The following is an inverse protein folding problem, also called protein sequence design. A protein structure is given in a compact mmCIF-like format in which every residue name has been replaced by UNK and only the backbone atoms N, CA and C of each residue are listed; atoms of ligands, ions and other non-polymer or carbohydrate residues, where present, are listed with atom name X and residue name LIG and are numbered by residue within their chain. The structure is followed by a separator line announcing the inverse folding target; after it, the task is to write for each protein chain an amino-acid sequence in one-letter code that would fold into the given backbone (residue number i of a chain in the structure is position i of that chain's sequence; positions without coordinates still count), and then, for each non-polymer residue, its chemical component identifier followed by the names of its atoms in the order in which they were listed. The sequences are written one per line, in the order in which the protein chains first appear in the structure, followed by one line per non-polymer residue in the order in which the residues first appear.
data_IF_645957314926
#
_entry.id   IF_645957314926
#
_cell.length_a   1.000
_cell.length_b   1.000
_cell.length_c   1.000
_cell.angle_alpha   90.00
_cell.angle_beta   90.00
_cell.angle_gamma   90.00
#
_symmetry.space_group_name_H-M   'P 1'
#
loop_
_entity.id
_entity.type
_entity.pdbx_description
1 polymer ?
#
# COMPACT_ATOMS: atom_id res chain seq x y z
N UNK A 1 49.46 28.21 -5.33
CA UNK A 1 48.40 27.43 -4.37
C UNK A 1 47.75 25.73 -4.81
N UNK A 2 48.67 24.95 -4.15
CA UNK A 2 48.32 23.89 -4.03
C UNK A 2 47.14 22.98 -3.20
N UNK A 3 46.33 22.91 -4.40
CA UNK A 3 44.75 21.90 -4.00
C UNK A 3 45.09 20.85 -3.07
N UNK A 4 45.09 20.64 -1.61
CA UNK A 4 45.58 20.08 -0.30
C UNK A 4 44.70 18.73 -0.56
N UNK A 5 45.42 17.12 -0.61
CA UNK A 5 44.50 16.13 -0.74
C UNK A 5 43.25 15.76 0.33
N UNK A 6 43.07 17.17 0.95
CA UNK A 6 41.80 16.62 1.65
C UNK A 6 40.63 17.20 0.63
N UNK A 7 41.07 18.24 0.09
CA UNK A 7 40.02 18.72 -0.98
C UNK A 7 39.39 17.34 -2.09
N UNK A 8 40.39 16.41 -2.62
CA UNK A 8 40.44 15.13 -3.39
C UNK A 8 39.62 13.91 -2.16
N UNK A 9 39.32 14.09 -1.01
CA UNK A 9 38.37 13.37 -0.72
C UNK A 9 37.07 13.76 -0.12
N UNK A 10 36.66 14.76 -0.96
CA UNK A 10 35.11 15.15 -0.57
C UNK A 10 34.18 15.50 -2.25
N UNK A 11 34.68 14.07 -2.73
CA UNK A 11 34.03 13.44 -4.05
C UNK A 11 33.97 12.15 -3.86
N UNK A 12 33.02 11.56 -3.52
CA UNK A 12 32.58 9.93 -3.87
C UNK A 12 33.18 9.13 -2.54
N UNK A 13 31.34 9.30 -1.78
CA UNK A 13 30.49 7.94 -1.26
C UNK A 13 28.82 8.44 -1.46
N UNK A 14 28.73 9.10 -2.48
CA UNK A 14 27.27 9.20 -2.62
C UNK A 14 27.09 7.70 -3.27
N UNK A 15 26.95 6.69 -2.60
CA UNK A 15 26.80 5.37 -3.35
C UNK A 15 24.91 5.44 -3.53
N UNK A 16 24.47 5.00 -4.86
CA UNK A 16 22.88 5.09 -4.71
C UNK A 16 22.45 4.79 -3.53
N UNK A 17 21.52 5.77 -2.85
CA UNK A 17 21.09 5.37 -1.82
C UNK A 17 19.88 4.43 -2.26
N UNK A 18 20.00 3.08 -2.00
CA UNK A 18 18.99 1.91 -2.50
C UNK A 18 17.84 2.04 -1.65
N UNK A 19 16.87 3.11 -2.27
CA UNK A 19 15.82 2.78 -1.92
C UNK A 19 14.48 1.53 -2.34
N UNK A 20 14.04 1.51 -1.19
CA UNK A 20 13.32 0.06 -1.06
C UNK A 20 12.17 -0.02 -0.57
N UNK A 21 10.86 -0.06 -1.22
CA UNK A 21 9.55 -0.25 -0.36
C UNK A 21 10.00 -1.76 0.16
N UNK A 22 9.86 -1.61 1.52
CA UNK A 22 9.75 -2.89 2.47
C UNK A 22 8.21 -3.58 2.88
N UNK A 23 7.66 -4.65 2.72
CA UNK A 23 6.18 -5.00 3.08
C UNK A 23 6.70 -5.91 3.67
N UNK A 24 5.93 -6.62 4.30
CA UNK A 24 5.89 -8.10 4.83
C UNK A 24 5.06 -8.98 3.82
N UNK A 25 4.19 -8.17 3.01
CA UNK A 25 3.15 -8.75 2.84
C UNK A 25 2.70 -7.76 0.98
N UNK A 26 2.27 -8.42 0.10
CA UNK A 26 2.29 -7.70 -1.19
C UNK A 26 0.76 -8.16 -1.78
N UNK A 27 -0.18 -9.08 -0.73
CA UNK A 27 -1.48 -9.42 -1.24
C UNK A 27 -2.30 -9.12 0.11
N UNK A 28 -3.36 -8.05 0.14
CA UNK A 28 -4.52 -7.73 1.53
C UNK A 28 -5.91 -8.46 0.93
N UNK A 29 -6.22 -8.61 1.85
CA UNK A 29 -7.95 -8.62 1.55
C UNK A 29 -8.45 -7.41 1.97
N UNK A 30 -9.71 -7.35 1.47
CA UNK A 30 -10.96 -6.32 1.32
C UNK A 30 -10.39 -6.01 2.84
N UNK A 31 -11.03 -4.15 3.01
CA UNK A 31 -10.79 -4.09 4.54
C UNK A 31 -9.72 -4.18 5.40
N UNK A 32 -8.42 -4.89 4.66
CA UNK A 32 -7.39 -5.12 5.43
C UNK A 32 -6.42 -3.39 5.44
N UNK A 33 -5.90 -3.48 6.68
CA UNK A 33 -4.75 -2.56 6.74
C UNK A 33 -3.75 -2.35 5.51
N UNK A 34 -3.56 -1.81 5.01
CA UNK A 34 -1.89 -1.66 3.88
C UNK A 34 -0.83 -0.56 4.43
N UNK A 35 0.33 -1.05 4.64
CA UNK A 35 1.36 -0.17 5.11
C UNK A 35 2.48 -0.72 4.53
N UNK A 36 3.03 0.47 3.37
CA UNK A 36 3.95 0.58 2.67
C UNK A 36 5.48 1.41 3.60
N UNK A 37 6.52 0.29 3.96
CA UNK A 37 7.87 1.53 4.24
C UNK A 37 8.72 1.80 3.09
N UNK A 38 9.09 3.06 2.95
CA UNK A 38 10.04 3.80 1.87
C UNK A 38 11.59 3.54 2.75
N UNK A 39 12.39 2.29 2.46
CA UNK A 39 13.66 2.64 2.86
C UNK A 39 14.24 2.74 2.37
N UNK A 40 15.77 2.95 3.41
CA UNK A 40 16.81 3.78 2.31
C UNK A 40 17.17 4.73 2.72
N UNK A 41 18.71 4.84 3.25
CA UNK A 41 19.44 6.31 3.37
C UNK A 41 19.11 6.45 5.08
N UNK A 42 19.47 7.44 5.59
CA UNK A 42 19.14 7.75 7.50
C UNK A 42 17.80 7.62 8.11
N UNK A 43 17.53 7.56 9.01
CA UNK A 43 16.30 7.34 9.51
C UNK A 43 15.50 8.80 9.27
N UNK A 44 16.32 9.91 9.48
CA UNK A 44 16.49 11.55 9.42
C UNK A 44 16.00 11.88 7.97
N UNK A 45 15.99 11.07 6.93
CA UNK A 45 15.61 10.90 5.80
C UNK A 45 13.95 10.78 6.04
N UNK A 46 13.89 9.94 6.36
CA UNK A 46 12.12 9.04 6.24
C UNK A 46 11.19 9.67 7.05
N UNK A 47 11.59 11.13 6.94
CA UNK A 47 10.52 12.72 7.59
C UNK A 47 9.83 12.24 6.33
N UNK A 48 7.99 12.62 6.70
CA UNK A 48 7.28 12.95 5.72
C UNK A 48 7.35 13.52 4.39
N UNK A 49 7.97 14.65 4.90
CA UNK A 49 8.57 16.06 3.78
C UNK A 49 9.22 15.54 2.07
N UNK A 50 10.65 14.40 3.12
CA UNK A 50 11.37 14.06 1.93
C UNK A 50 10.79 12.18 1.08
N UNK A 51 9.56 12.14 1.59
CA UNK A 51 9.08 11.01 0.73
C UNK A 51 8.18 11.59 0.42
N UNK A 52 8.04 11.09 -1.06
CA UNK A 52 6.76 10.98 -2.50
C UNK A 52 6.45 9.80 -2.49
N UNK A 53 5.46 9.42 -2.21
CA UNK A 53 4.34 8.12 -3.09
C UNK A 53 3.41 8.07 -4.29
N UNK A 54 3.77 7.35 -5.19
CA UNK A 54 2.94 7.14 -6.36
C UNK A 54 2.68 5.88 -6.50
N UNK A 55 1.17 6.15 -7.18
CA UNK A 55 0.30 4.41 -7.46
C UNK A 55 0.24 4.70 -8.98
N UNK A 56 0.70 4.01 -9.87
CA UNK A 56 0.18 3.48 -11.13
C UNK A 56 0.67 5.01 -11.75
N UNK A 57 1.98 5.44 -11.10
CA UNK A 57 2.20 6.70 -12.02
C UNK A 57 1.87 8.22 -11.45
N UNK A 58 0.78 8.20 -10.68
CA UNK A 58 0.00 9.31 -10.36
C UNK A 58 0.59 9.38 -8.58
N UNK A 59 0.60 10.31 -8.11
CA UNK A 59 0.74 10.83 -6.88
C UNK A 59 0.25 10.95 -5.96
N UNK A 60 0.07 10.16 -4.77
CA UNK A 60 -0.67 9.54 -3.71
C UNK A 60 -0.75 10.76 -3.14
N UNK A 61 -2.10 11.79 -3.08
CA UNK A 61 -2.54 12.48 -2.03
C UNK A 61 -3.66 11.63 -0.72
N UNK A 62 -2.83 12.40 0.22
CA UNK A 62 -3.79 12.41 1.38
C UNK A 62 -5.55 12.45 1.36
N UNK A 63 -6.32 11.63 1.56
CA UNK A 63 -7.04 12.16 1.62
C UNK A 63 -8.07 12.57 2.73
N UNK A 64 -9.05 13.21 2.32
CA UNK A 64 -10.10 14.06 3.48
C UNK A 64 -10.86 13.01 4.59
N UNK A 65 -11.02 11.98 4.15
CA UNK A 65 -11.29 10.92 4.83
C UNK A 65 -10.22 10.30 5.67
N UNK A 66 -9.02 10.73 5.83
CA UNK A 66 -8.10 9.61 6.72
C UNK A 66 -7.94 8.44 6.07
N UNK A 67 -8.18 7.89 4.88
CA UNK A 67 -8.09 6.57 4.80
C UNK A 67 -6.83 6.18 4.02
N UNK A 68 -6.54 7.16 3.01
CA UNK A 68 -4.98 6.87 3.15
C UNK A 68 -3.95 8.28 3.75
N UNK A 69 -3.00 8.10 4.27
CA UNK A 69 -2.16 8.88 5.06
C UNK A 69 -0.81 8.58 4.35
N UNK A 70 0.15 9.71 4.68
CA UNK A 70 1.53 10.05 4.91
C UNK A 70 2.09 10.12 6.39
N UNK A 71 2.87 8.62 6.64
CA UNK A 71 2.76 9.17 8.39
C UNK A 71 4.11 9.67 8.33
N UNK A 72 4.11 10.48 9.39
CA UNK A 72 5.36 11.21 10.27
C UNK A 72 7.13 10.71 9.54
N UNK A 73 6.93 9.26 9.58
CA UNK A 73 8.11 8.57 9.15
C UNK A 73 8.38 8.06 7.63
N UNK A 74 7.79 8.89 7.07
CA UNK A 74 7.35 8.58 5.35
C UNK A 74 6.19 7.31 5.01
N UNK A 75 6.12 6.35 5.98
CA UNK A 75 5.20 5.74 5.40
C UNK A 75 3.83 5.86 4.73
N UNK A 76 3.48 4.99 3.90
CA UNK A 76 2.27 5.10 3.29
C UNK A 76 0.71 3.81 4.21
N UNK A 77 0.39 4.60 4.82
CA UNK A 77 -0.96 3.33 5.11
C UNK A 77 -2.27 3.57 4.81
N UNK A 78 -2.82 3.01 4.55
CA UNK A 78 -4.08 2.52 3.82
C UNK A 78 -4.95 1.94 4.61
N UNK A 79 -5.96 2.53 5.26
CA UNK A 79 -6.36 2.08 6.72
C UNK A 79 -7.32 1.04 6.57
N UNK A 80 -8.27 0.91 5.35
CA UNK A 80 -9.15 0.04 4.83
C UNK A 80 -9.04 -0.12 2.90
N UNK A 81 -8.28 -1.15 3.10
CA UNK A 81 -7.84 -1.62 1.15
C UNK A 81 -9.78 -1.77 0.52
N UNK A 82 -9.39 -1.51 -0.29
CA UNK A 82 -10.40 -1.72 -1.66
C UNK A 82 -9.48 -2.32 -2.78
N UNK A 83 -10.35 -3.11 -3.55
CA UNK A 83 -10.14 -3.43 -4.78
C UNK A 83 -9.22 -3.08 -5.65
N UNK A 84 -10.00 -1.50 -5.85
CA UNK A 84 -9.45 -0.21 -6.15
C UNK A 84 -7.96 0.32 -6.07
N UNK A 85 -7.51 0.05 -4.77
CA UNK A 85 -6.17 -0.23 -4.38
C UNK A 85 -5.29 -0.85 -4.23
N UNK A 86 -5.29 -1.87 -5.35
CA UNK A 86 -4.55 -2.53 -6.17
C UNK A 86 -3.70 -1.74 -7.47
N UNK A 87 -2.52 -2.22 -7.62
CA UNK A 87 -1.82 -1.74 -8.38
C UNK A 87 -0.05 -1.60 -8.13
N UNK A 88 0.63 -0.56 -8.60
CA UNK A 88 2.06 -0.32 -8.97
C UNK A 88 2.32 0.86 -7.76
N UNK A 89 3.09 0.80 -6.52
CA UNK A 89 3.27 1.39 -5.77
C UNK A 89 4.66 1.74 -5.68
N UNK A 90 5.27 2.83 -5.51
CA UNK A 90 6.68 3.23 -5.99
C UNK A 90 6.59 4.56 -4.74
N UNK A 91 7.40 4.74 -3.99
CA UNK A 91 8.08 5.95 -2.69
C UNK A 91 9.74 6.47 -3.82
N UNK A 92 9.54 7.87 -3.52
CA UNK A 92 10.50 7.99 -4.30
C UNK A 92 11.43 9.02 -3.02
N UNK A 93 12.74 9.10 -2.37
CA UNK A 93 13.24 9.70 -1.59
C UNK A 93 13.75 10.80 -1.97
N UNK A 94 13.94 12.29 -1.37
CA UNK A 94 14.02 13.51 -2.56
C UNK A 94 15.46 14.03 -1.30
N UNK A 95 16.43 13.90 -2.16
CA UNK A 95 17.44 13.89 -1.44
C UNK A 95 18.05 15.18 -2.11
N UNK A 96 19.24 16.47 -1.52
CA UNK A 96 19.64 17.15 -2.18
C UNK A 96 20.29 16.97 -3.59
N UNK A 97 21.38 15.28 -3.68
CA UNK A 97 21.54 15.42 -4.86
C UNK A 97 20.74 14.74 -5.84
N UNK A 98 19.52 14.48 -5.53
CA UNK A 98 18.81 13.85 -6.34
C UNK A 98 17.34 13.09 -5.68
N UNK A 99 16.99 11.93 -6.40
CA UNK A 99 16.13 11.26 -6.04
C UNK A 99 16.15 9.81 -6.67
N UNK A 100 15.89 8.68 -5.14
CA UNK A 100 15.86 7.57 -5.58
C UNK A 100 14.69 7.07 -5.41
N UNK A 101 14.00 5.84 -6.04
CA UNK A 101 12.77 5.20 -5.74
C UNK A 101 13.08 3.78 -5.93
N UNK A 102 11.97 2.96 -5.73
CA UNK A 102 12.00 1.98 -5.88
C UNK A 102 10.69 1.27 -6.02
N UNK A 103 10.28 0.60 -6.79
CA UNK A 103 8.37 0.08 -6.66
C UNK A 103 8.21 -1.04 -6.10
N UNK A 104 6.48 -1.48 -6.29
CA UNK A 104 6.27 -2.75 -5.71
C UNK A 104 4.80 -3.12 -6.04
N UNK A 105 4.36 -4.12 -6.58
CA UNK A 105 2.69 -4.55 -7.27
C UNK A 105 2.44 -4.61 -5.44
N UNK A 106 0.57 -4.49 -5.79
CA UNK A 106 -0.20 -4.20 -4.25
C UNK A 106 -1.31 -4.77 -5.09
N UNK A 107 -1.80 -6.06 -4.17
CA UNK A 107 -3.14 -6.84 -4.75
C UNK A 107 -3.85 -6.85 -3.71
N UNK A 108 -4.92 -6.33 -3.66
CA UNK A 108 -6.02 -6.36 -2.88
C UNK A 108 -7.30 -7.38 -3.48
N UNK A 109 -7.31 -8.80 -2.95
CA UNK A 109 -8.22 -9.36 -3.29
C UNK A 109 -9.40 -9.33 -2.11
N UNK A 110 -10.89 -9.61 -2.86
CA UNK A 110 -12.10 -9.21 -2.06
C UNK A 110 -12.15 -10.42 -0.63
N UNK A 111 -12.83 -10.19 0.60
CA UNK A 111 -12.92 -10.60 1.19
C UNK A 111 -14.03 -12.03 0.99
N UNK A 112 -13.44 -13.23 0.82
CA UNK A 112 -14.32 -14.48 0.62
C UNK A 112 -14.69 -14.60 2.05
N UNK A 113 -16.30 -14.28 2.46
CA UNK A 113 -16.83 -14.73 3.24
C UNK A 113 -17.61 -15.80 2.94
N UNK A 114 -16.80 -16.55 3.52
CA UNK A 114 -17.17 -18.19 3.46
C UNK A 114 -18.12 -17.68 4.47
N UNK A 115 -19.20 -17.56 4.38
CA UNK A 115 -20.72 -17.98 4.50
C UNK A 115 -20.82 -19.51 5.09
N UNK A 116 -20.31 -19.85 6.09
CA UNK A 116 -20.92 -20.81 6.67
C UNK A 116 -21.61 -20.73 7.61
N UNK A 117 -23.22 -20.19 7.18
CA UNK A 117 -24.40 -19.98 7.83
C UNK A 117 -25.13 -21.46 6.85
N UNK A 118 -25.32 -22.09 7.88
CA UNK A 118 -25.72 -23.47 7.79
C UNK A 118 -27.26 -23.25 7.11
N UNK A 119 -27.98 -21.83 7.46
CA UNK A 119 -29.27 -21.81 7.19
C UNK A 119 -29.57 -21.24 5.72
N UNK A 120 -28.67 -21.01 4.67
CA UNK A 120 -28.62 -20.32 3.63
C UNK A 120 -28.71 -21.50 2.45
N UNK A 121 -29.77 -21.48 1.11
CA UNK A 121 -29.48 -22.53 0.13
C UNK A 121 -29.09 -22.06 -1.48
N UNK A 122 -28.40 -22.12 -1.98
CA UNK A 122 -28.36 -21.62 -3.21
C UNK A 122 -29.58 -21.62 -3.79
N UNK A 123 -29.80 -20.10 -5.13
CA UNK A 123 -30.57 -20.47 -6.26
C UNK A 123 -30.44 -20.12 -7.34
N UNK A 124 -30.10 -21.68 -8.04
CA UNK A 124 -29.44 -21.80 -9.15
C UNK A 124 -29.70 -20.73 -10.15
N UNK A 125 -31.45 -20.03 -10.01
CA UNK A 125 -31.54 -19.02 -11.30
C UNK A 125 -31.33 -17.94 -10.93
N UNK A 126 -31.19 -17.55 -9.67
CA UNK A 126 -30.85 -16.10 -9.32
C UNK A 126 -30.08 -15.47 -8.35
N UNK A 127 -29.43 -16.36 -7.26
CA UNK A 127 -28.03 -15.54 -6.44
C UNK A 127 -27.10 -17.25 -5.62
N UNK A 128 -26.30 -17.28 -5.86
CA UNK A 128 -25.13 -18.15 -5.01
C UNK A 128 -25.57 -17.62 -3.52
N UNK A 129 -25.68 -18.91 -2.51
CA UNK A 129 -25.51 -18.37 -1.68
C UNK A 129 -24.44 -17.84 -0.63
N UNK A 130 -23.35 -16.96 -1.32
CA UNK A 130 -22.49 -16.00 -0.59
C UNK A 130 -23.23 -14.61 -1.05
N UNK A 131 -23.88 -14.85 -2.17
CA UNK A 131 -24.77 -13.16 -2.23
C UNK A 131 -25.75 -13.34 -1.48
N UNK A 132 -26.09 -13.90 -0.94
CA UNK A 132 -27.60 -14.39 -0.52
C UNK A 132 -27.34 -13.97 1.37
N UNK A 133 -26.36 -14.55 1.54
CA UNK A 133 -25.77 -14.28 3.14
C UNK A 133 -25.28 -12.69 3.20
N UNK A 134 -24.60 -12.08 2.41
CA UNK A 134 -24.25 -10.75 2.12
C UNK A 134 -25.38 -10.04 2.24
N UNK A 135 -26.46 -10.20 1.58
CA UNK A 135 -27.32 -9.33 1.80
C UNK A 135 -28.46 -10.13 2.68
N UNK A 136 -28.26 -10.41 3.62
CA UNK A 136 -29.15 -10.79 5.25
C UNK A 136 -30.61 -11.37 4.54
N UNK A 137 -30.38 -12.21 3.35
CA UNK A 137 -31.53 -13.03 2.92
C UNK A 137 -32.10 -14.53 3.39
N UNK A 138 -31.37 -14.95 4.26
CA UNK A 138 -31.32 -16.27 5.01
C UNK A 138 -32.49 -16.45 5.59
N UNK A 139 -33.55 -15.74 5.98
CA UNK A 139 -34.43 -15.45 6.42
C UNK A 139 -35.17 -15.62 5.97
N UNK A 140 -35.26 -15.33 4.43
CA UNK A 140 -36.43 -15.13 3.56
C UNK A 140 -36.40 -17.08 3.02
N UNK A 141 -37.96 -17.27 2.36
CA UNK A 141 -38.84 -18.19 2.07
C UNK A 141 -38.09 -18.70 0.33
N UNK A 142 -36.93 -18.31 -0.03
CA UNK A 142 -36.67 -18.92 -1.05
C UNK A 142 -35.39 -18.99 -1.02
N UNK A 143 -34.49 -18.79 0.10
CA UNK A 143 -33.34 -18.79 0.19
C UNK A 143 -32.67 -19.23 1.88
N UNK A 144 -33.18 -19.51 2.94
CA UNK A 144 -33.06 -19.81 3.96
C UNK A 144 -33.54 -21.52 3.98
N UNK A 145 -32.88 -21.86 4.75
CA UNK A 145 -33.28 -23.49 5.00
C UNK A 145 -34.57 -23.51 6.25
#
# INVERSE_FOLDING_TARGET
MSITDDDRKRTFEHAPVSVQVDSTRWTYQEGQPIVLNCRGGTDEMHHKNNVVWYKDNRHVAADVSRRIEVQFNGSLTINSAKISDSGEYSCALLQPAGSFSSAVRVVVEAQRQESNNENCVDNPLLANCRLVVSAGLCSHTYYGR
#
